data_IF_683452121542
#
_entry.id   IF_683452121542
#
_cell.length_a   1.000
_cell.length_b   1.000
_cell.length_c   1.000
_cell.angle_alpha   90.00
_cell.angle_beta   90.00
_cell.angle_gamma   90.00
#
_symmetry.space_group_name_H-M   'P 1'
#
loop_
_entity.id
_entity.type
_entity.pdbx_description
1 polymer ?
#
# COMPACT_ATOMS: atom_id res chain seq x y z
N UNK A 1 -2.25 15.11 -33.93
CA UNK A 1 -1.64 15.47 -32.34
C UNK A 1 -2.42 14.67 -31.64
N UNK A 2 -3.88 15.40 -31.11
CA UNK A 2 -4.91 14.90 -30.37
C UNK A 2 -4.94 13.58 -29.77
N UNK A 3 -4.87 12.70 -30.72
CA UNK A 3 -5.58 11.55 -30.38
C UNK A 3 -4.59 10.47 -29.86
N UNK A 4 -3.10 11.34 -30.26
CA UNK A 4 -1.86 10.48 -28.87
C UNK A 4 -2.27 11.42 -28.07
N UNK A 5 -1.92 12.12 -27.34
CA UNK A 5 -2.47 12.78 -25.99
C UNK A 5 -3.57 12.56 -25.30
N UNK A 6 -4.90 11.69 -25.91
CA UNK A 6 -5.55 11.11 -25.54
C UNK A 6 -5.27 9.43 -24.86
N UNK A 7 -4.28 9.21 -26.08
CA UNK A 7 -4.16 7.77 -26.06
C UNK A 7 -3.14 7.15 -24.62
N UNK A 8 -1.97 8.29 -24.46
CA UNK A 8 -1.36 8.43 -23.49
C UNK A 8 -1.69 8.80 -22.05
N UNK A 9 -3.42 10.02 -22.11
CA UNK A 9 -4.10 9.79 -21.09
C UNK A 9 -4.75 8.72 -20.44
N UNK A 10 -5.32 7.93 -21.29
CA UNK A 10 -5.93 6.84 -20.98
C UNK A 10 -5.32 5.79 -20.35
N UNK A 11 -3.68 5.64 -20.97
CA UNK A 11 -2.31 4.58 -20.16
C UNK A 11 -2.19 5.31 -18.91
N UNK A 12 -2.54 6.63 -18.91
CA UNK A 12 -1.86 6.91 -17.58
C UNK A 12 -2.84 6.59 -16.27
N UNK A 13 -4.20 6.93 -16.70
CA UNK A 13 -5.54 6.60 -15.91
C UNK A 13 -5.67 4.85 -15.66
N UNK A 14 -5.51 4.17 -16.76
CA UNK A 14 -5.43 2.68 -16.21
C UNK A 14 -4.08 2.55 -15.79
N UNK A 15 -2.85 2.82 -15.82
CA UNK A 15 -1.49 2.91 -15.21
C UNK A 15 -2.27 3.03 -13.09
N UNK A 16 -2.53 4.00 -12.95
CA UNK A 16 -2.86 4.98 -12.43
C UNK A 16 -4.16 3.85 -11.20
N UNK A 17 -4.81 3.40 -11.96
CA UNK A 17 -5.99 2.23 -11.73
C UNK A 17 -5.45 1.06 -11.21
N UNK A 18 -4.50 0.10 -11.45
CA UNK A 18 -3.63 -0.51 -11.66
C UNK A 18 -2.57 -0.51 -10.41
N UNK A 19 -2.12 0.83 -10.27
CA UNK A 19 -1.04 0.62 -9.39
C UNK A 19 -1.81 1.18 -7.63
N UNK A 20 -3.23 1.61 -8.07
CA UNK A 20 -4.14 1.68 -6.54
C UNK A 20 -4.70 -0.07 -6.32
N UNK A 21 -4.94 -0.29 -6.99
CA UNK A 21 -5.25 -2.09 -7.17
C UNK A 21 -4.22 -2.52 -6.07
N UNK A 22 -2.88 -2.47 -6.77
CA UNK A 22 -1.48 -2.93 -6.22
C UNK A 22 -1.24 -2.60 -4.61
N UNK A 23 -1.23 -0.75 -4.63
CA UNK A 23 -0.95 -0.72 -3.16
C UNK A 23 -2.36 -1.28 -2.07
N UNK A 24 -3.76 -1.33 -2.57
CA UNK A 24 -4.61 -1.91 -1.70
C UNK A 24 -4.38 -3.51 -1.32
N UNK A 25 -4.26 -4.24 -2.50
CA UNK A 25 -3.76 -5.73 -2.40
C UNK A 25 -2.14 -5.97 -1.00
N UNK A 26 -1.20 -4.88 -1.43
CA UNK A 26 0.03 -4.72 -0.89
C UNK A 26 -0.93 -4.35 1.08
N UNK A 27 -1.37 -3.20 1.11
CA UNK A 27 -2.09 -2.82 2.47
C UNK A 27 -2.71 -4.17 2.87
N UNK A 28 -3.35 -5.10 2.50
CA UNK A 28 -4.11 -5.74 2.64
C UNK A 28 -3.11 -7.05 3.13
N UNK A 29 -2.29 -7.63 2.61
CA UNK A 29 -0.92 -8.21 2.77
C UNK A 29 -0.36 -8.75 3.76
N UNK A 30 -0.22 -7.02 4.25
CA UNK A 30 0.29 -6.42 5.60
C UNK A 30 -0.38 -6.75 6.76
N UNK A 31 -1.07 -7.91 7.06
CA UNK A 31 -2.28 -8.08 8.35
C UNK A 31 -1.37 -9.27 8.39
N UNK A 32 -0.52 -9.11 9.66
CA UNK A 32 0.16 -9.96 10.89
C UNK A 32 -0.80 -10.02 12.46
N UNK A 33 -0.90 -11.13 12.45
CA UNK A 33 -1.49 -11.39 14.23
C UNK A 33 -0.03 -11.43 14.80
N UNK A 34 -0.15 -11.09 16.19
CA UNK A 34 0.95 -11.13 17.10
C UNK A 34 0.49 -12.26 18.01
N UNK A 35 1.03 -13.22 18.62
CA UNK A 35 1.20 -14.40 19.03
C UNK A 35 0.15 -14.03 20.25
N UNK A 36 -0.42 -14.94 21.15
CA UNK A 36 -1.47 -14.11 22.35
C UNK A 36 -0.54 -14.59 23.55
N UNK A 37 -0.59 -13.55 24.00
CA UNK A 37 0.63 -13.58 25.50
C UNK A 37 -0.70 -14.10 26.39
N UNK A 38 -0.66 -14.89 27.50
CA UNK A 38 -1.78 -15.55 28.57
C UNK A 38 -1.79 -14.62 29.20
N UNK A 39 -2.63 -14.17 29.65
CA UNK A 39 -3.38 -13.35 30.38
C UNK A 39 -2.83 -13.67 31.91
N UNK A 40 -3.01 -14.78 32.35
CA UNK A 40 -2.56 -15.63 33.80
C UNK A 40 -1.00 -15.67 33.91
N UNK A 41 -0.27 -15.79 32.85
CA UNK A 41 0.93 -16.25 33.21
C UNK A 41 1.68 -14.81 32.80
N UNK A 42 1.56 -14.36 32.14
CA UNK A 42 2.36 -12.81 31.10
C UNK A 42 3.39 -13.77 30.64
N UNK A 43 3.17 -14.86 30.02
CA UNK A 43 4.06 -15.49 28.95
C UNK A 43 3.79 -15.71 27.53
N UNK A 44 3.94 -15.40 26.76
CA UNK A 44 3.63 -16.04 25.33
C UNK A 44 3.04 -17.32 25.39
N UNK A 45 1.99 -17.59 24.72
CA UNK A 45 1.51 -19.19 24.05
C UNK A 45 2.62 -19.44 23.27
N UNK A 46 3.46 -19.66 23.40
CA UNK A 46 4.70 -20.27 22.59
C UNK A 46 6.03 -20.21 22.83
N UNK A 47 7.08 -20.36 22.43
CA UNK A 47 8.26 -20.21 22.26
C UNK A 47 9.00 -18.66 22.75
N UNK A 48 9.73 -18.16 22.99
CA UNK A 48 9.82 -16.81 23.37
C UNK A 48 10.47 -16.26 22.20
N UNK A 49 11.49 -16.88 21.13
CA UNK A 49 11.68 -16.87 20.08
C UNK A 49 10.84 -16.34 18.85
N UNK A 50 9.29 -16.94 18.92
CA UNK A 50 8.57 -16.57 18.37
C UNK A 50 7.67 -15.45 18.89
N UNK A 51 7.69 -14.86 20.09
CA UNK A 51 6.88 -13.88 19.99
C UNK A 51 8.11 -12.55 19.94
N UNK A 52 9.35 -12.84 19.71
CA UNK A 52 10.37 -11.65 19.29
C UNK A 52 10.22 -11.79 18.03
N UNK A 53 10.09 -12.72 16.92
CA UNK A 53 9.63 -13.07 15.44
C UNK A 53 8.39 -12.21 15.15
N UNK A 54 7.46 -12.92 15.99
CA UNK A 54 5.98 -11.68 15.92
C UNK A 54 5.74 -10.26 15.96
N UNK A 55 6.45 -10.02 17.09
CA UNK A 55 6.80 -8.36 16.98
C UNK A 55 7.72 -7.53 15.91
N UNK A 56 8.53 -8.35 15.05
CA UNK A 56 9.40 -7.65 14.35
C UNK A 56 8.83 -7.85 12.83
N UNK A 57 7.82 -9.23 12.97
CA UNK A 57 6.67 -9.09 11.69
C UNK A 57 5.30 -8.48 11.62
N UNK A 58 5.36 -8.25 12.83
CA UNK A 58 3.89 -7.31 13.27
C UNK A 58 4.62 -5.38 12.56
N UNK A 59 6.04 -5.36 13.89
CA UNK A 59 6.26 -3.76 13.38
C UNK A 59 6.45 -3.50 11.57
N UNK A 60 6.88 -4.92 10.95
CA UNK A 60 7.54 -4.78 9.30
C UNK A 60 5.95 -4.83 8.76
N UNK A 61 5.00 -4.97 9.24
CA UNK A 61 3.77 -5.28 8.79
C UNK A 61 2.83 -3.49 8.79
N UNK A 62 2.96 -2.87 9.81
CA UNK A 62 2.72 -1.70 10.61
C UNK A 62 3.82 -0.83 9.05
N UNK A 63 4.68 -0.97 9.09
CA UNK A 63 6.08 -0.07 8.02
C UNK A 63 5.48 -0.15 6.11
N UNK A 64 4.55 -1.69 6.28
CA UNK A 64 3.76 -1.90 4.74
C UNK A 64 2.63 -1.57 4.71
N UNK A 65 2.35 -0.87 6.03
CA UNK A 65 1.01 -0.45 5.13
C UNK A 65 0.94 1.12 5.20
N UNK A 66 2.73 1.40 5.83
CA UNK A 66 2.23 2.97 5.58
C UNK A 66 2.84 3.36 4.27
N UNK A 67 3.65 1.86 3.55
CA UNK A 67 4.77 2.16 2.93
C UNK A 67 3.22 2.28 1.52
N UNK A 68 2.27 1.27 1.26
CA UNK A 68 0.63 1.35 0.88
C UNK A 68 0.59 2.20 0.50
N UNK A 69 -0.11 3.46 1.68
CA UNK A 69 -0.56 4.69 2.30
C UNK A 69 -0.08 5.88 0.91
N UNK A 70 1.59 5.08 1.08
CA UNK A 70 2.29 6.57 0.15
C UNK A 70 2.55 6.20 -1.25
N UNK A 71 1.88 4.70 -1.65
CA UNK A 71 2.22 4.12 -2.77
C UNK A 71 0.45 4.80 -3.34
N UNK A 72 -0.75 4.70 -2.74
CA UNK A 72 -1.64 5.09 -3.06
C UNK A 72 -1.64 6.67 -2.96
N UNK A 73 -1.46 7.42 -2.17
CA UNK A 73 -1.07 8.77 -2.01
C UNK A 73 -0.28 9.50 -3.34
N UNK A 74 0.56 9.05 -3.46
CA UNK A 74 1.69 9.16 -5.28
C UNK A 74 0.73 8.76 -6.15
N UNK A 75 0.19 8.02 -6.41
CA UNK A 75 -0.66 6.88 -7.41
C UNK A 75 -1.86 8.32 -7.55
N UNK A 76 -2.53 8.67 -6.76
CA UNK A 76 -3.83 9.53 -7.20
C UNK A 76 -3.24 11.07 -7.09
N UNK A 77 -1.89 11.37 -6.82
CA UNK A 77 -1.38 12.95 -7.41
C UNK A 77 -0.65 12.48 -9.09
N UNK A 78 -0.44 11.53 -9.08
CA UNK A 78 0.18 11.52 -11.01
C UNK A 78 -1.14 11.27 -11.46
N UNK A 79 -2.78 10.51 -11.06
CA UNK A 79 -3.52 10.35 -11.65
C UNK A 79 -4.10 12.12 -12.24
N UNK A 80 -4.24 12.77 -11.23
CA UNK A 80 -4.46 14.31 -10.90
C UNK A 80 -3.48 14.91 -11.61
N UNK A 81 -2.53 14.76 -11.80
CA UNK A 81 -1.45 15.62 -12.49
C UNK A 81 -1.63 15.52 -13.87
N UNK A 82 -2.01 13.93 -14.43
CA UNK A 82 -2.60 13.62 -16.08
C UNK A 82 -3.73 14.65 -16.49
N UNK A 83 -4.72 14.47 -15.36
CA UNK A 83 -5.99 15.40 -16.12
C UNK A 83 -5.81 16.39 -15.79
N UNK A 84 -5.14 17.29 -15.16
CA UNK A 84 -4.24 18.46 -15.17
C UNK A 84 -3.94 18.91 -16.30
N UNK A 85 -2.90 18.27 -16.62
CA UNK A 85 -2.35 18.15 -18.27
C UNK A 85 -3.02 18.37 -19.27
N UNK A 86 -4.15 17.55 -18.99
CA UNK A 86 -5.02 17.42 -20.06
C UNK A 86 -6.33 18.27 -20.79
N UNK A 87 -6.49 18.86 -19.30
CA UNK A 87 -7.66 20.12 -19.72
C UNK A 87 -6.62 21.51 -19.71
N UNK A 88 -5.46 21.47 -19.07
CA UNK A 88 -5.24 22.57 -19.45
C UNK A 88 -3.50 22.25 -20.17
N UNK A 89 -3.44 21.88 -21.09
CA UNK A 89 -2.24 22.17 -22.47
C UNK A 89 -1.68 23.35 -22.57
N UNK A 90 -0.97 23.94 -21.69
CA UNK A 90 -0.02 24.86 -21.88
C UNK A 90 0.91 24.83 -23.48
#
# INVERSE_FOLDING_TARGET
>A
MEHMKTVLLIFNLAGAAFALISAWYWYKSARTSLPEIDAATGKPKGPLDMLAIGRTLAEGAAANKIAAAWTAAATLLFALSSLLGAINPA
#
